data_IF_114766276900
#
_entry.id   IF_114766276900
#
_cell.length_a   1.000
_cell.length_b   1.000
_cell.length_c   1.000
_cell.angle_alpha   90.00
_cell.angle_beta   90.00
_cell.angle_gamma   90.00
#
_symmetry.space_group_name_H-M   'P 1'
#
loop_
_entity.id
_entity.type
_entity.pdbx_description
1 polymer ?
#
# COMPACT_ATOMS: atom_id res chain seq x y z
N UNK A 1 14.95 4.88 -5.53
CA UNK A 1 13.85 3.96 -4.90
C UNK A 1 15.03 3.19 -4.64
N UNK A 2 15.02 2.67 -2.83
CA UNK A 2 15.79 1.76 -2.29
C UNK A 2 15.14 0.66 -2.64
N UNK A 3 15.49 -0.46 -2.59
CA UNK A 3 15.52 -1.74 -2.37
C UNK A 3 14.27 -2.27 -1.83
N UNK A 4 13.73 -1.51 -0.62
CA UNK A 4 12.49 -1.48 -0.38
C UNK A 4 11.67 -1.46 -0.76
N UNK A 5 11.52 -0.15 -1.16
CA UNK A 5 10.89 0.50 -2.43
C UNK A 5 10.79 -0.28 -3.56
N UNK A 6 11.76 -0.75 -4.18
CA UNK A 6 11.22 -1.64 -5.24
C UNK A 6 10.88 -3.20 -4.94
N UNK A 7 10.82 -3.28 -3.54
CA UNK A 7 10.29 -4.41 -2.98
C UNK A 7 8.38 -4.89 -3.36
N UNK A 8 8.21 -3.83 -2.28
CA UNK A 8 7.01 -3.02 -2.46
C UNK A 8 6.62 -2.70 -3.73
N UNK A 9 6.98 -2.14 -4.89
CA UNK A 9 6.77 -2.24 -5.69
C UNK A 9 6.53 -3.70 -6.95
N UNK A 10 7.53 -4.44 -6.41
CA UNK A 10 7.67 -5.60 -7.14
C UNK A 10 6.52 -6.57 -6.59
N UNK A 11 5.86 -6.25 -5.51
CA UNK A 11 4.55 -7.34 -5.26
C UNK A 11 3.22 -6.90 -5.98
N UNK A 12 3.25 -6.23 -7.05
CA UNK A 12 1.81 -5.36 -6.96
C UNK A 12 1.83 -5.07 -8.67
N UNK A 13 0.79 -5.14 -9.45
CA UNK A 13 0.46 -5.37 -10.65
C UNK A 13 -0.10 -3.88 -10.77
N UNK A 14 -0.91 -3.22 -9.55
CA UNK A 14 -1.66 -2.31 -9.44
C UNK A 14 -1.47 -1.42 -8.05
N UNK A 15 -0.16 -0.91 -8.29
CA UNK A 15 -0.05 0.59 -7.10
C UNK A 15 -0.58 2.01 -7.41
N UNK A 16 -1.54 2.35 -6.64
CA UNK A 16 -1.72 4.02 -6.91
C UNK A 16 -0.46 4.67 -5.76
N UNK A 17 0.65 5.14 -6.69
CA UNK A 17 1.42 6.02 -6.20
C UNK A 17 0.85 7.55 -6.33
N UNK A 18 -0.09 8.30 -5.25
CA UNK A 18 -0.21 9.14 -4.64
C UNK A 18 0.93 10.07 -4.89
N UNK A 19 1.54 11.02 -5.49
CA UNK A 19 1.94 12.06 -5.24
C UNK A 19 1.34 13.57 -5.69
N UNK A 20 1.02 14.47 -4.99
CA UNK A 20 0.08 15.53 -4.96
C UNK A 20 1.27 16.48 -5.29
N UNK A 21 1.76 16.75 -6.72
CA UNK A 21 2.48 17.49 -6.78
C UNK A 21 1.41 18.87 -7.16
N UNK A 22 1.85 20.31 -6.29
CA UNK A 22 0.81 21.66 -6.40
C UNK A 22 0.53 22.05 -7.82
N UNK A 23 -0.02 21.75 -8.74
CA UNK A 23 -1.00 22.04 -10.33
C UNK A 23 -2.76 22.99 -9.85
N UNK A 24 -2.48 24.02 -9.85
CA UNK A 24 -3.77 24.81 -10.64
C UNK A 24 -4.00 24.49 -11.77
N UNK A 25 -4.74 23.54 -12.18
CA UNK A 25 -5.98 24.29 -13.46
C UNK A 25 -6.38 22.87 -13.35
N UNK A 26 -8.20 23.80 -13.35
CA UNK A 26 -9.17 22.78 -13.65
C UNK A 26 -8.85 22.01 -15.28
N UNK A 27 -9.28 20.62 -14.91
CA UNK A 27 -8.91 19.66 -16.43
C UNK A 27 -9.89 18.76 -16.15
N UNK A 28 -11.40 18.97 -17.54
CA UNK A 28 -12.15 18.05 -17.53
C UNK A 28 -11.70 16.88 -18.57
N UNK A 29 -12.03 15.67 -17.82
CA UNK A 29 -11.63 14.25 -18.69
C UNK A 29 -12.61 13.34 -19.84
N UNK A 30 -12.32 13.24 -21.06
CA UNK A 30 -13.24 12.63 -21.84
C UNK A 30 -13.04 11.34 -21.81
N UNK A 31 -14.18 10.85 -22.48
CA UNK A 31 -14.18 9.41 -22.16
C UNK A 31 -13.87 8.58 -23.35
N UNK A 32 -12.85 7.71 -23.59
CA UNK A 32 -12.96 6.84 -24.34
C UNK A 32 -12.53 5.15 -24.04
N UNK A 33 -13.26 4.36 -25.03
CA UNK A 33 -13.34 3.07 -25.35
C UNK A 33 -11.75 2.18 -25.29
N UNK A 34 -11.29 1.81 -25.37
CA UNK A 34 -10.18 0.64 -25.74
C UNK A 34 -10.91 -0.82 -26.15
N UNK A 35 -10.69 -1.48 -27.53
CA UNK A 35 -10.86 -2.66 -27.69
C UNK A 35 -9.56 -3.14 -28.07
N UNK A 36 -9.55 -4.79 -27.66
CA UNK A 36 -8.17 -5.57 -27.90
C UNK A 36 -8.11 -5.92 -28.73
N UNK A 37 -6.60 -5.60 -29.37
CA UNK A 37 -6.05 -6.55 -30.89
C UNK A 37 -4.52 -7.12 -29.69
N UNK A 38 -4.55 -8.86 -30.25
CA UNK A 38 -3.71 -9.23 -29.79
C UNK A 38 -2.44 -9.17 -31.10
N UNK A 39 -1.48 -9.28 -31.05
CA UNK A 39 -0.39 -9.69 -32.00
C UNK A 39 0.94 -10.43 -30.96
N UNK A 40 1.51 -11.50 -31.52
CA UNK A 40 2.28 -12.16 -30.72
C UNK A 40 3.95 -11.62 -31.00
N UNK A 41 4.86 -12.25 -30.40
CA UNK A 41 6.03 -12.66 -30.29
C UNK A 41 7.22 -11.87 -31.45
N UNK A 42 8.16 -10.84 -30.94
CA UNK A 42 9.67 -11.22 -31.27
C UNK A 42 10.35 -10.29 -30.57
N UNK A 43 11.64 -10.48 -30.13
CA UNK A 43 12.92 -10.86 -29.54
C UNK A 43 13.43 -9.18 -29.48
N UNK A 44 14.21 -8.39 -28.32
CA UNK A 44 15.19 -7.91 -28.19
C UNK A 44 15.90 -7.00 -29.88
N UNK A 45 15.94 -5.59 -29.49
CA UNK A 45 17.01 -5.21 -29.23
C UNK A 45 16.63 -3.48 -28.92
N UNK A 46 17.66 -2.47 -28.66
CA UNK A 46 17.92 -1.25 -28.17
C UNK A 46 17.32 -0.40 -29.43
N UNK A 47 16.31 0.31 -29.79
CA UNK A 47 16.25 1.90 -30.43
C UNK A 47 15.39 2.52 -30.26
N UNK A 48 16.00 3.73 -29.42
CA UNK A 48 15.35 5.02 -29.79
C UNK A 48 15.31 5.36 -30.71
N UNK A 49 13.94 5.62 -31.45
CA UNK A 49 13.47 6.44 -32.35
C UNK A 49 13.31 7.96 -31.55
N UNK A 50 14.53 9.00 -31.96
CA UNK A 50 13.98 10.06 -31.71
C UNK A 50 13.25 10.68 -32.81
N UNK A 51 12.30 11.09 -33.11
CA UNK A 51 11.84 12.17 -34.30
C UNK A 51 12.17 13.53 -33.76
N UNK A 52 12.90 14.29 -34.67
CA UNK A 52 13.52 15.57 -34.88
C UNK A 52 12.50 16.01 -35.99
N UNK A 53 12.66 17.86 -35.23
CA UNK A 53 12.22 18.78 -36.33
C UNK A 53 10.31 18.90 -35.67
N UNK A 54 10.01 20.15 -35.36
CA UNK A 54 11.07 21.48 -34.90
C UNK A 54 10.21 22.38 -35.12
N UNK A 55 10.83 23.38 -34.05
CA UNK A 55 10.46 25.02 -33.40
C UNK A 55 11.39 25.68 -32.34
N UNK A 56 12.02 26.47 -33.07
CA UNK A 56 13.33 27.21 -32.35
C UNK A 56 12.40 28.33 -31.30
N UNK A 57 12.44 27.99 -30.10
CA UNK A 57 11.90 29.12 -29.27
C UNK A 57 11.75 28.58 -27.44
N UNK A 58 12.76 27.98 -27.05
CA UNK A 58 13.08 28.25 -25.77
C UNK A 58 14.43 27.44 -25.41
N UNK A 59 15.31 28.21 -24.73
CA UNK A 59 16.56 28.41 -24.17
C UNK A 59 16.71 26.62 -23.87
N UNK A 60 17.46 25.73 -24.98
CA UNK A 60 18.07 24.83 -23.92
C UNK A 60 19.25 25.09 -23.00
N UNK A 61 18.80 24.77 -21.68
CA UNK A 61 19.61 25.00 -20.54
C UNK A 61 20.64 23.80 -21.01
N UNK A 62 22.00 23.44 -21.31
CA UNK A 62 22.81 23.23 -21.46
C UNK A 62 23.16 22.84 -19.84
N UNK A 63 22.87 21.85 -19.61
CA UNK A 63 23.24 21.11 -18.34
C UNK A 63 25.01 20.80 -18.31
N UNK A 64 26.14 21.38 -17.92
CA UNK A 64 27.15 21.02 -18.12
C UNK A 64 27.16 19.02 -17.96
N UNK A 65 28.32 18.71 -18.95
CA UNK A 65 28.15 16.99 -18.82
C UNK A 65 29.53 17.26 -17.56
N UNK A 66 29.33 16.94 -16.19
CA UNK A 66 30.07 16.74 -15.21
C UNK A 66 29.04 17.31 -13.43
N UNK A 67 27.91 17.34 -13.79
CA UNK A 67 26.98 17.60 -12.74
C UNK A 67 26.92 16.20 -12.04
N UNK A 68 27.62 16.04 -10.71
CA UNK A 68 28.00 15.08 -10.07
C UNK A 68 26.48 14.49 -10.08
N UNK A 69 25.98 13.05 -10.11
CA UNK A 69 24.71 13.09 -9.31
C UNK A 69 24.42 13.00 -8.20
N UNK A 70 23.45 13.96 -7.69
CA UNK A 70 23.49 14.15 -6.61
C UNK A 70 22.81 12.81 -5.61
N UNK A 71 23.65 12.44 -4.52
CA UNK A 71 23.71 11.50 -4.37
C UNK A 71 21.92 11.21 -3.90
N UNK A 72 21.37 9.97 -4.09
CA UNK A 72 20.14 9.61 -3.46
C UNK A 72 19.46 10.45 -2.32
N UNK A 73 19.04 11.55 -1.85
CA UNK A 73 18.74 12.28 -0.66
C UNK A 73 18.58 10.97 0.35
N UNK A 74 19.35 10.93 1.32
CA UNK A 74 19.55 9.66 2.13
C UNK A 74 18.06 10.26 3.04
N UNK A 75 17.33 8.91 2.83
CA UNK A 75 16.09 8.88 3.55
C UNK A 75 16.25 9.17 4.97
N UNK A 76 15.67 10.38 5.32
CA UNK A 76 15.67 10.78 6.66
C UNK A 76 14.56 10.89 7.48
N UNK A 77 13.62 9.72 7.59
CA UNK A 77 12.42 9.79 8.32
C UNK A 77 12.59 7.82 8.61
N UNK A 78 10.85 8.27 9.11
CA UNK A 78 10.50 7.21 9.50
C UNK A 78 9.67 6.21 8.07
N UNK A 79 9.75 4.49 8.06
CA UNK A 79 9.10 4.09 7.63
C UNK A 79 8.22 3.00 8.18
N UNK A 80 6.67 3.85 8.15
CA UNK A 80 5.75 3.61 8.54
C UNK A 80 4.48 2.38 7.59
N UNK A 81 4.07 1.37 8.33
CA UNK A 81 3.32 0.23 7.62
C UNK A 81 2.12 -0.04 8.26
N UNK A 82 1.11 -0.04 7.85
CA UNK A 82 -0.40 -0.59 7.64
C UNK A 82 -0.67 -1.78 7.06
N UNK A 83 -0.77 -2.61 7.67
CA UNK A 83 -1.56 -4.33 7.08
C UNK A 83 -2.77 -4.88 8.02
N UNK A 84 -3.69 -4.46 6.90
CA UNK A 84 -5.09 -5.52 7.11
C UNK A 84 -5.91 -5.87 6.41
N UNK A 85 -6.05 -6.86 7.19
CA UNK A 85 -7.33 -8.08 6.67
C UNK A 85 -8.40 -7.93 6.69
N UNK A 86 -9.67 -7.25 5.58
CA UNK A 86 -11.08 -7.11 6.29
C UNK A 86 -11.71 -8.14 6.18
N UNK A 87 -11.13 -9.51 5.45
CA UNK A 87 -11.92 -10.82 5.62
C UNK A 87 -11.82 -11.52 6.93
N UNK A 88 -12.64 -12.29 7.19
CA UNK A 88 -12.54 -13.20 8.53
C UNK A 88 -13.11 -14.43 7.77
N UNK A 89 -13.49 -15.50 8.87
CA UNK A 89 -13.60 -17.09 8.56
C UNK A 89 -12.90 -17.94 7.66
N UNK A 90 -13.25 -19.23 7.77
CA UNK A 90 -11.95 -19.87 6.74
C UNK A 90 -12.39 -20.08 4.99
N UNK A 91 -13.31 -19.85 4.93
CA UNK A 91 -13.50 -19.13 3.40
C UNK A 91 -13.14 -18.41 2.96
N UNK A 92 -12.38 -17.37 3.73
CA UNK A 92 -11.90 -15.96 3.34
C UNK A 92 -10.47 -16.34 4.26
N UNK A 93 -9.49 -17.47 4.08
CA UNK A 93 -8.51 -17.63 4.09
C UNK A 93 -7.42 -16.87 3.72
N UNK A 94 -7.59 -16.75 2.46
CA UNK A 94 -6.36 -15.82 1.42
C UNK A 94 -6.13 -14.29 2.26
N UNK A 95 -7.44 -13.46 2.55
CA UNK A 95 -7.64 -12.61 2.99
C UNK A 95 -5.73 -12.23 4.25
N UNK A 96 -6.57 -13.06 5.62
CA UNK A 96 -5.36 -12.99 6.14
C UNK A 96 -4.19 -14.04 6.04
N UNK A 97 -4.33 -14.76 5.28
CA UNK A 97 -2.31 -15.48 5.18
C UNK A 97 -1.82 -14.51 3.78
N UNK A 98 -2.45 -13.91 2.92
CA UNK A 98 -1.76 -12.53 2.17
C UNK A 98 -0.95 -11.23 3.30
N UNK A 99 -1.75 -11.12 4.55
CA UNK A 99 -1.27 -9.70 5.07
C UNK A 99 -0.18 -10.90 5.93
N UNK A 100 -0.14 -11.97 6.32
CA UNK A 100 0.75 -12.12 7.00
C UNK A 100 2.42 -12.50 6.54
N UNK A 101 1.79 -13.18 5.00
CA UNK A 101 3.37 -13.06 4.10
C UNK A 101 3.67 -11.91 4.12
N UNK A 102 2.92 -10.57 3.37
CA UNK A 102 3.18 -9.32 3.43
C UNK A 102 4.21 -9.01 4.99
N UNK A 103 3.33 -9.19 6.02
CA UNK A 103 4.14 -8.83 7.50
C UNK A 103 5.65 -9.66 7.26
N UNK A 104 5.89 -10.68 6.78
CA UNK A 104 7.26 -11.69 6.92
C UNK A 104 7.91 -10.84 5.52
N UNK A 105 7.66 -9.99 4.72
CA UNK A 105 8.66 -9.85 3.85
C UNK A 105 8.84 -8.01 4.35
N UNK A 106 7.75 -7.57 4.77
CA UNK A 106 8.09 -6.18 5.91
C UNK A 106 9.19 -6.13 6.53
N UNK A 107 9.37 -7.30 7.53
CA UNK A 107 9.93 -7.58 8.39
C UNK A 107 11.54 -7.82 7.80
N UNK A 108 11.85 -8.93 6.96
CA UNK A 108 12.67 -9.58 6.34
C UNK A 108 13.84 -8.00 6.17
N UNK A 109 12.80 -7.11 5.53
CA UNK A 109 13.31 -5.79 4.78
C UNK A 109 13.74 -4.56 5.88
N UNK A 110 13.74 -5.11 7.28
CA UNK A 110 14.51 -4.28 8.02
C UNK A 110 13.20 -2.99 9.11
N UNK A 111 12.06 -3.46 8.80
CA UNK A 111 11.10 -2.51 9.55
C UNK A 111 10.35 -2.88 10.71
N UNK A 112 11.22 -2.55 11.49
CA UNK A 112 10.75 -2.97 12.99
C UNK A 112 8.94 -3.04 13.42
N UNK A 113 8.56 -3.77 14.08
CA UNK A 113 7.21 -3.75 14.52
C UNK A 113 6.73 -2.97 15.05
N UNK A 114 7.56 -1.74 15.90
CA UNK A 114 6.94 -0.85 16.22
C UNK A 114 6.47 0.13 15.67
N UNK A 115 6.97 0.42 14.09
CA UNK A 115 6.32 0.44 13.17
C UNK A 115 5.31 0.03 12.43
N UNK A 116 5.38 -1.59 12.32
CA UNK A 116 4.21 -1.82 11.66
C UNK A 116 2.71 -2.03 12.51
N UNK A 117 1.85 -1.66 12.20
CA UNK A 117 0.02 -2.31 12.32
C UNK A 117 -0.04 -2.95 11.78
N UNK A 118 -0.48 -4.13 12.77
CA UNK A 118 -1.55 -5.49 12.00
C UNK A 118 -2.70 -5.15 12.45
N UNK A 119 -3.80 -5.38 11.43
CA UNK A 119 -5.44 -5.29 11.42
C UNK A 119 -5.71 -7.17 11.21
N UNK A 120 -5.96 -7.69 11.57
CA UNK A 120 -6.71 -8.89 10.77
C UNK A 120 -7.24 -9.86 12.08
N UNK A 121 -8.67 -10.72 11.69
CA UNK A 121 -9.23 -10.97 12.45
C UNK A 121 -8.94 -12.24 13.55
N UNK A 122 -7.99 -12.90 13.12
CA UNK A 122 -6.91 -13.80 13.87
C UNK A 122 -7.91 -15.65 14.12
N UNK A 123 -8.49 -15.40 12.97
CA UNK A 123 -9.29 -17.13 13.33
C UNK A 123 -8.97 -17.68 12.07
N UNK A 124 -7.95 -17.72 11.73
CA UNK A 124 -7.41 -18.68 10.99
C UNK A 124 -6.39 -19.85 11.26
N UNK A 125 -5.18 -19.76 12.28
CA UNK A 125 -4.36 -20.59 12.67
C UNK A 125 -4.96 -21.52 13.85
N UNK A 126 -6.10 -21.43 14.05
CA UNK A 126 -6.52 -22.44 15.47
C UNK A 126 -7.78 -22.76 14.81
N UNK A 127 -7.97 -22.51 13.70
CA UNK A 127 -9.76 -22.92 13.11
C UNK A 127 -9.61 -24.13 13.17
N UNK A 128 -10.83 -24.78 13.61
CA UNK A 128 -11.37 -26.15 13.60
C UNK A 128 -10.90 -26.80 12.39
N UNK A 129 -11.23 -25.74 10.91
CA UNK A 129 -10.96 -26.80 10.07
C UNK A 129 -9.23 -26.38 9.16
N UNK A 130 -8.38 -25.96 10.17
CA UNK A 130 -7.21 -26.11 9.98
C UNK A 130 -6.55 -27.34 10.24
N UNK A 131 -6.24 -28.28 9.26
CA UNK A 131 -5.55 -29.39 9.23
C UNK A 131 -3.84 -29.19 9.70
N UNK A 132 -3.59 -28.19 9.67
CA UNK A 132 -2.15 -27.64 10.71
C UNK A 132 -2.12 -26.81 11.77
N UNK A 133 -2.66 -26.97 13.04
CA UNK A 133 -3.31 -26.26 13.50
C UNK A 133 -1.84 -25.14 14.74
N UNK A 134 -1.93 -23.72 15.00
CA UNK A 134 -1.02 -23.11 14.83
C UNK A 134 -0.16 -22.53 13.45
N UNK A 135 -0.17 -22.79 12.56
CA UNK A 135 0.35 -22.96 10.89
C UNK A 135 -0.70 -22.30 10.06
N UNK A 136 -0.34 -21.26 9.47
CA UNK A 136 -0.89 -20.48 8.36
C UNK A 136 -0.01 -20.09 6.78
N UNK A 137 -0.14 -20.86 5.58
CA UNK A 137 0.61 -20.42 4.67
C UNK A 137 -0.26 -19.87 3.56
N UNK A 138 0.76 -19.23 2.76
CA UNK A 138 0.16 -18.53 1.51
C UNK A 138 0.06 -18.68 0.32
N UNK A 139 0.93 -19.68 0.06
CA UNK A 139 1.03 -20.32 -0.85
C UNK A 139 1.41 -22.55 -0.96
N UNK A 140 0.86 -22.95 -1.70
CA UNK A 140 1.34 -24.63 -1.61
C UNK A 140 2.68 -24.92 -1.44
N UNK A 141 2.67 -25.81 -0.03
CA UNK A 141 4.20 -26.19 0.45
C UNK A 141 4.88 -24.97 1.01
N UNK A 142 4.12 -23.85 1.20
CA UNK A 142 5.40 -22.73 1.53
C UNK A 142 5.26 -23.00 2.97
N UNK A 143 6.23 -21.78 3.62
CA UNK A 143 6.13 -21.66 4.91
C UNK A 143 5.51 -20.94 5.78
N UNK A 144 5.44 -21.17 7.02
CA UNK A 144 4.18 -20.85 7.54
C UNK A 144 4.12 -19.01 7.62
N UNK A 145 3.52 -18.53 7.96
CA UNK A 145 3.59 -16.85 7.14
C UNK A 145 3.28 -16.38 8.78
N UNK A 146 2.54 -17.02 9.64
CA UNK A 146 1.53 -16.63 10.74
C UNK A 146 2.47 -16.26 11.86
N UNK A 147 3.71 -17.37 12.38
CA UNK A 147 4.50 -16.72 13.28
C UNK A 147 5.37 -15.51 13.65
N UNK A 148 5.24 -14.49 14.48
CA UNK A 148 5.42 -13.62 15.11
C UNK A 148 4.63 -12.18 14.72
N UNK A 149 3.41 -12.62 13.88
CA UNK A 149 2.55 -11.49 13.29
C UNK A 149 1.93 -10.69 14.53
N UNK A 150 2.01 -9.80 14.61
CA UNK A 150 1.68 -8.59 15.32
C UNK A 150 -0.20 -9.13 15.85
N UNK A 151 -0.51 -9.00 17.24
CA UNK A 151 -2.17 -8.91 17.15
C UNK A 151 -2.11 -7.46 17.55
N UNK A 152 -2.08 -6.53 16.80
CA UNK A 152 -2.96 -5.13 17.38
C UNK A 152 -4.21 -5.00 17.34
N UNK A 153 -4.79 -5.47 16.09
CA UNK A 153 -6.32 -4.78 16.39
C UNK A 153 -6.67 -6.72 15.46
N UNK A 154 -7.62 -7.50 16.81
CA UNK A 154 -7.91 -8.73 16.56
C UNK A 154 -9.96 -8.77 16.60
N UNK A 155 -10.00 -9.68 15.91
CA UNK A 155 -11.80 -9.73 16.36
C UNK A 155 -12.50 -8.47 15.82
N UNK A 156 -13.30 -8.02 16.73
CA UNK A 156 -14.12 -6.70 16.48
C UNK A 156 -12.97 -5.51 16.45
N UNK A 157 -12.08 -5.52 16.76
CA UNK A 157 -11.34 -3.97 16.71
C UNK A 157 -10.74 -4.08 15.39
N UNK A 158 -11.23 -5.37 14.58
CA UNK A 158 -10.88 -4.83 13.11
C UNK A 158 -11.53 -4.20 12.16
N UNK A 159 -11.91 -3.25 12.39
CA UNK A 159 -13.25 -1.97 11.92
C UNK A 159 -12.86 -0.63 10.98
N UNK A 160 -13.49 -0.53 10.09
CA UNK A 160 -13.12 0.79 9.68
C UNK A 160 -12.71 2.34 10.62
N UNK A 161 -13.56 2.32 11.91
CA UNK A 161 -13.42 3.25 12.84
C UNK A 161 -11.57 3.33 13.11
N UNK A 162 -11.33 2.05 13.65
CA UNK A 162 -9.77 2.14 14.15
C UNK A 162 -8.54 1.64 12.80
N UNK A 163 -9.22 1.75 11.94
CA UNK A 163 -8.59 1.57 10.74
C UNK A 163 -7.79 2.97 9.86
N UNK A 164 -8.71 3.93 10.29
CA UNK A 164 -8.35 5.09 10.08
C UNK A 164 -8.02 5.97 11.43
N UNK A 165 -8.30 5.70 12.52
CA UNK A 165 -7.60 6.18 13.83
C UNK A 165 -6.25 6.28 13.64
N UNK A 166 -6.11 4.69 13.23
CA UNK A 166 -4.45 4.25 13.38
C UNK A 166 -3.79 4.81 12.15
N UNK A 167 -4.28 4.86 10.91
CA UNK A 167 -3.61 5.77 9.54
C UNK A 167 -2.88 7.19 10.17
N UNK A 168 -4.45 7.78 10.66
CA UNK A 168 -4.38 9.52 11.24
C UNK A 168 -3.45 10.02 12.67
N UNK A 169 -2.82 8.57 13.24
CA UNK A 169 -2.09 8.49 14.80
C UNK A 169 -3.46 8.98 15.64
N UNK A 170 -4.39 8.58 16.01
CA UNK A 170 -4.89 8.55 17.15
C UNK A 170 -4.76 8.77 18.38
N UNK A 171 -4.75 10.12 19.19
CA UNK A 171 -4.05 10.40 20.76
C UNK A 171 -4.62 9.18 21.66
N UNK A 172 -6.44 9.32 21.61
CA UNK A 172 -6.64 8.34 21.93
C UNK A 172 -6.35 7.05 22.40
N UNK A 173 -6.87 6.37 20.91
CA UNK A 173 -6.04 5.11 20.94
C UNK A 173 -4.31 5.05 21.66
N UNK A 174 -3.83 5.90 20.93
CA UNK A 174 -2.55 5.75 21.48
C UNK A 174 -2.51 5.78 23.44
N UNK A 175 -3.00 6.62 23.98
CA UNK A 175 -2.97 6.53 25.37
C UNK A 175 -3.61 5.11 25.93
N UNK A 176 -4.50 4.42 25.42
CA UNK A 176 -5.30 3.61 25.52
C UNK A 176 -4.12 2.41 25.49
N UNK A 177 -2.85 2.72 24.99
CA UNK A 177 -1.91 1.73 24.42
C UNK A 177 -2.25 0.61 22.83
N UNK A 178 -2.90 1.10 22.69
CA UNK A 178 -3.04 0.49 20.93
C UNK A 178 -1.94 1.18 20.33
N UNK A 179 -1.89 0.23 19.34
CA UNK A 179 -0.11 0.56 18.51
C UNK A 179 -1.24 1.33 17.29
N UNK A 180 -0.44 2.92 16.96
CA UNK A 180 -1.00 3.69 15.93
C UNK A 180 0.11 4.21 15.43
N UNK A 181 -0.10 4.73 13.68
CA UNK A 181 1.00 5.43 12.95
C UNK A 181 1.34 7.06 13.64
N UNK A 182 2.74 7.09 13.86
CA UNK A 182 3.51 8.33 14.58
C UNK A 182 4.31 9.30 13.57
N UNK A 183 3.31 9.15 12.18
CA UNK A 183 4.53 9.66 11.56
C UNK A 183 4.63 11.13 11.22
N UNK A 184 5.65 11.61 10.80
CA UNK A 184 5.46 13.34 10.73
C UNK A 184 6.38 13.61 9.12
N UNK A 185 6.11 14.92 8.82
CA UNK A 185 6.24 15.28 7.82
C UNK A 185 7.77 14.61 6.99
N UNK A 186 8.28 14.17 7.50
CA UNK A 186 9.46 13.66 6.22
C UNK A 186 8.93 12.15 6.67
N UNK A 187 8.68 11.47 7.12
CA UNK A 187 8.29 10.30 6.71
C UNK A 187 7.31 9.50 5.95
N UNK A 188 7.78 8.27 5.69
CA UNK A 188 6.80 7.01 4.75
C UNK A 188 6.19 6.18 5.49
N UNK A 189 4.72 6.61 4.72
CA UNK A 189 3.68 5.39 5.04
C UNK A 189 3.15 4.31 4.06
N UNK A 190 3.26 3.14 3.74
CA UNK A 190 2.48 1.69 3.30
C UNK A 190 1.36 1.50 3.94
N UNK A 191 0.97 1.36 3.22
CA UNK A 191 -0.69 0.66 3.36
C UNK A 191 -1.25 -0.71 2.79
N UNK A 192 -1.21 -1.67 2.95
CA UNK A 192 -1.72 -2.85 2.24
C UNK A 192 -3.12 -3.17 2.89
N UNK A 193 -4.01 -3.34 2.37
CA UNK A 193 -5.31 -3.85 2.66
C UNK A 193 -5.75 -4.52 1.38
N UNK A 194 -6.17 -5.91 1.98
CA UNK A 194 -7.05 -6.91 1.39
C UNK A 194 -8.45 -7.77 2.14
N UNK A 195 -9.38 -7.42 1.16
CA UNK A 195 -10.58 -8.28 1.32
C UNK A 195 -11.16 -8.58 -0.05
N UNK A 196 -12.81 -8.38 0.45
CA UNK A 196 -13.55 -8.36 -0.93
C UNK A 196 -14.15 -6.37 -0.66
N UNK A 197 -14.68 -5.90 -2.02
CA UNK A 197 -14.87 -4.64 -2.03
C UNK A 197 -16.06 -4.93 -3.22
N UNK A 198 -16.82 -3.48 -3.23
CA UNK A 198 -17.78 -3.56 -4.07
C UNK A 198 -17.71 -2.00 -4.58
N UNK A 199 -18.26 -1.20 -5.54
CA UNK A 199 -18.13 0.26 -5.85
C UNK A 199 -18.22 1.02 -4.61
N UNK A 200 -17.43 1.87 -4.74
CA UNK A 200 -16.62 3.19 -3.70
C UNK A 200 -17.21 2.56 -2.23
N UNK A 201 -16.27 0.94 -2.06
CA UNK A 201 -16.08 0.45 -0.95
C UNK A 201 -15.55 -0.36 -0.71
N UNK A 202 -14.34 -0.66 0.86
CA UNK A 202 -13.58 -2.03 0.34
C UNK A 202 -14.46 -2.43 2.38
N UNK A 203 -14.72 -3.85 2.01
CA UNK A 203 -15.05 -4.56 3.18
C UNK A 203 -14.86 -4.76 4.94
N UNK A 204 -15.31 -4.88 5.96
CA UNK A 204 -14.38 -4.95 6.98
C UNK A 204 -15.43 -6.33 7.55
N UNK A 205 -15.14 -6.97 8.53
CA UNK A 205 -15.33 -8.20 8.82
C UNK A 205 -16.89 -8.10 9.36
N UNK A 206 -17.69 -6.85 9.77
CA UNK A 206 -18.73 -6.45 9.99
C UNK A 206 -19.59 -4.87 9.39
N UNK A 207 -18.67 -4.61 8.90
CA UNK A 207 -18.56 -2.97 8.63
C UNK A 207 -18.67 -2.60 7.19
N UNK A 208 -18.52 -1.07 6.45
CA UNK A 208 -17.96 -1.47 5.30
C UNK A 208 -16.77 0.44 5.39
N UNK A 209 -15.83 0.44 4.77
CA UNK A 209 -15.09 1.74 4.70
C UNK A 209 -15.73 1.91 3.23
N UNK A 210 -16.07 3.60 3.18
CA UNK A 210 -15.97 4.02 1.52
C UNK A 210 -14.98 4.56 1.12
N UNK A 211 -15.24 5.11 0.31
CA UNK A 211 -14.05 5.89 -0.74
C UNK A 211 -13.97 7.04 0.00
N UNK A 212 -15.41 8.00 -0.63
CA UNK A 212 -15.25 9.19 0.36
C UNK A 212 -14.40 9.46 1.70
N UNK A 213 -14.58 8.31 2.21
CA UNK A 213 -14.28 8.55 4.13
C UNK A 213 -12.94 8.44 4.33
N UNK A 214 -12.33 7.20 3.37
CA UNK A 214 -10.71 7.21 2.94
C UNK A 214 -10.18 7.92 2.42
N UNK A 215 -10.49 9.07 1.19
CA UNK A 215 -10.37 10.34 0.26
C UNK A 215 -9.80 11.00 1.46
N UNK A 216 -10.98 11.41 2.10
CA UNK A 216 -11.38 12.30 2.90
C UNK A 216 -10.00 12.38 4.34
N UNK A 217 -9.82 11.36 4.65
CA UNK A 217 -8.84 10.90 6.20
C UNK A 217 -7.25 11.06 5.23
N UNK A 218 -7.18 11.14 3.76
CA UNK A 218 -5.96 11.12 3.28
C UNK A 218 -5.53 12.59 3.22
N UNK A 219 -6.55 13.04 2.84
CA UNK A 219 -6.67 14.69 2.53
C UNK A 219 -6.14 15.31 3.88
N UNK A 220 -7.05 15.12 4.89
CA UNK A 220 -6.66 15.65 6.10
C UNK A 220 -4.91 15.38 6.49
N UNK A 221 -4.63 14.04 6.24
CA UNK A 221 -3.13 13.71 7.01
C UNK A 221 -2.30 14.52 5.87
N UNK A 222 -2.53 14.77 4.76
CA UNK A 222 -1.60 15.54 4.20
C UNK A 222 -1.43 17.37 4.47
N UNK A 223 -2.47 17.95 4.85
CA UNK A 223 -3.16 19.11 5.45
C UNK A 223 -2.50 18.80 7.21
N UNK A 224 -2.36 18.28 7.90
CA UNK A 224 -1.81 18.17 8.99
C UNK A 224 0.02 17.58 9.18
N UNK A 225 0.36 17.33 7.30
CA UNK A 225 1.71 16.96 7.62
C UNK A 225 2.28 15.65 8.27
N UNK A 226 1.34 14.60 7.82
CA UNK A 226 1.57 13.29 8.81
C UNK A 226 2.31 12.49 7.84
N UNK A 227 3.16 13.06 6.81
CA UNK A 227 3.52 11.95 5.78
C UNK A 227 4.66 12.97 4.86
N UNK A 228 5.55 12.63 3.97
CA UNK A 228 5.90 12.81 2.83
C UNK A 228 5.69 11.88 1.63
N UNK A 229 5.23 10.56 2.01
CA UNK A 229 5.04 9.82 0.68
C UNK A 229 4.09 8.95 1.52
N UNK A 230 2.90 8.39 0.65
CA UNK A 230 2.13 7.52 1.15
C UNK A 230 1.73 6.36 -0.24
N UNK A 231 2.31 5.39 0.16
CA UNK A 231 1.58 4.35 -1.03
C UNK A 231 0.69 3.54 -0.45
N UNK A 232 -0.59 3.20 -1.32
CA UNK A 232 -1.22 2.25 -0.63
C UNK A 232 -1.59 1.13 -2.11
N UNK A 233 -1.63 0.09 -1.42
CA UNK A 233 -2.24 -0.90 -2.22
C UNK A 233 -3.68 -1.99 -1.62
N UNK A 234 -4.69 -1.86 -2.64
CA UNK A 234 -5.89 -2.45 -1.91
C UNK A 234 -6.33 -3.22 -3.18
N UNK A 235 -6.46 -5.10 -2.56
CA UNK A 235 -6.36 -5.69 -2.98
C UNK A 235 -8.01 -6.17 -3.27
N UNK A 236 -9.13 -5.99 -3.74
CA UNK A 236 -10.20 -5.82 -3.61
C UNK A 236 -10.93 -6.20 -4.82
N UNK A 237 -12.69 -6.55 -4.69
CA UNK A 237 -13.11 -6.28 -6.19
C UNK A 237 -13.02 -5.13 -6.23
N UNK A 238 -13.48 -4.05 -7.27
CA UNK A 238 -13.66 -2.70 -7.78
C UNK A 238 -12.63 -1.98 -6.74
N UNK A 239 -11.48 -2.18 -6.58
CA UNK A 239 -10.34 -1.24 -5.65
C UNK A 239 -10.09 -0.59 -6.97
N UNK A 240 -10.11 -0.47 -7.95
CA UNK A 240 -10.00 1.29 -8.65
C UNK A 240 -10.83 1.82 -8.70
N UNK A 241 -12.20 2.06 -8.29
CA UNK A 241 -13.21 2.71 -8.34
C UNK A 241 -13.43 3.48 -6.65
#
# INVERSE_FOLDING_TARGET
>A
MDASEMAIVRMVKSAVVLSVSKAKSKVKWPRHKYSLQHSQNLTCDLCVKIFTMSNPSKAVYAVPFGSELSEPVAFNGTKWVLLAAGGNTWSNYRHQSNVYHAYQIIKSHGIPDTNIVVMHYDDLANNKANPTPGIVINVPNGPDVYKGVPKDYTGADVNPLNFLAVLRGDPILARNHKKVIKSGPNDHIYVYFIDHGAPDLIAFPSQYLYGEELNAQFKQMYQDKKYAKLVINIEACNSGM
#
